data_IF_799137335941
#
_entry.id   IF_799137335941
#
_cell.length_a   1.000
_cell.length_b   1.000
_cell.length_c   1.000
_cell.angle_alpha   90.00
_cell.angle_beta   90.00
_cell.angle_gamma   90.00
#
_symmetry.space_group_name_H-M   'P 1'
#
loop_
_entity.id
_entity.type
_entity.pdbx_description
1 polymer ?
#
# COMPACT_ATOMS: atom_id res chain seq x y z
N UNK A 1 -19.92 -17.06 -1.11
CA UNK A 1 -18.30 -17.07 0.13
C UNK A 1 -18.14 -15.34 0.15
N UNK A 2 -17.85 -15.22 1.49
CA UNK A 2 -17.28 -13.73 2.09
C UNK A 2 -16.41 -13.84 0.74
N UNK A 3 -17.00 -12.06 0.56
CA UNK A 3 -15.93 -10.91 -0.29
C UNK A 3 -14.70 -11.34 0.44
N UNK A 4 -13.33 -11.83 -0.59
CA UNK A 4 -11.99 -11.41 -0.40
C UNK A 4 -11.64 -10.29 0.25
N UNK A 5 -11.56 -9.81 1.37
CA UNK A 5 -10.84 -8.72 1.94
C UNK A 5 -9.24 -8.28 0.99
N UNK A 6 -9.68 -7.19 0.47
CA UNK A 6 -9.24 -6.29 0.10
C UNK A 6 -8.51 -5.03 0.17
N UNK A 7 -7.48 -4.48 0.27
CA UNK A 7 -6.79 -3.52 1.05
C UNK A 7 -5.52 -2.70 -0.09
N UNK A 8 -5.91 -1.69 -0.61
CA UNK A 8 -5.36 -1.27 -1.52
C UNK A 8 -3.91 -0.03 -0.54
N UNK A 9 -2.49 -0.07 -0.98
CA UNK A 9 -1.74 0.63 -0.59
C UNK A 9 -1.25 1.64 -1.55
N UNK A 10 -1.50 3.00 -1.41
CA UNK A 10 -0.40 4.27 -2.22
C UNK A 10 0.15 4.78 -2.59
N UNK A 11 1.65 5.28 -3.09
CA UNK A 11 2.31 5.89 -2.62
C UNK A 11 1.98 7.27 -2.96
N UNK A 12 2.22 8.57 -2.04
CA UNK A 12 1.61 9.77 -2.36
C UNK A 12 2.80 10.47 -2.93
N UNK A 13 3.92 9.55 -3.61
CA UNK A 13 5.01 9.60 -4.65
C UNK A 13 5.98 8.83 -4.90
N UNK A 14 6.68 8.94 -5.82
CA UNK A 14 7.81 7.78 -5.86
C UNK A 14 8.65 7.44 -4.55
N UNK A 15 9.17 6.36 -4.20
CA UNK A 15 10.25 6.40 -3.27
C UNK A 15 9.61 6.08 -1.65
N UNK A 16 8.47 6.39 -1.34
CA UNK A 16 7.37 6.34 -0.64
C UNK A 16 7.43 5.30 0.08
N UNK A 17 7.99 3.99 -0.11
CA UNK A 17 7.86 2.43 0.50
C UNK A 17 6.69 2.03 0.14
N UNK A 18 5.56 2.08 -0.61
CA UNK A 18 4.53 1.67 -0.62
C UNK A 18 4.74 -0.08 -1.01
N UNK A 19 5.75 -0.35 -2.18
CA UNK A 19 5.92 -2.12 -2.26
C UNK A 19 6.16 -2.80 -1.03
N UNK A 20 7.09 -1.95 -0.63
CA UNK A 20 7.68 -2.23 0.55
C UNK A 20 6.61 -2.92 1.74
N UNK A 21 6.20 -1.77 1.72
CA UNK A 21 4.23 -1.83 3.31
C UNK A 21 3.36 -2.90 2.41
N UNK A 22 3.26 -2.87 1.13
CA UNK A 22 2.42 -3.78 0.90
C UNK A 22 2.74 -5.57 0.86
N UNK A 23 4.45 -5.83 0.81
CA UNK A 23 5.07 -6.65 1.16
C UNK A 23 4.88 -7.12 2.74
N UNK A 24 5.03 -6.38 3.77
CA UNK A 24 4.85 -6.43 4.97
C UNK A 24 3.81 -6.31 5.57
N UNK A 25 2.32 -5.94 4.80
CA UNK A 25 1.03 -6.31 5.05
C UNK A 25 1.02 -7.20 4.64
N UNK A 26 1.03 -7.56 3.92
CA UNK A 26 0.55 -8.85 3.51
C UNK A 26 1.07 -10.50 4.10
N UNK A 27 2.33 -9.94 4.76
CA UNK A 27 3.25 -10.84 5.29
C UNK A 27 2.48 -11.20 6.73
N UNK A 28 2.54 -9.59 7.34
CA UNK A 28 1.63 -9.99 8.70
C UNK A 28 0.47 -10.67 9.05
N UNK A 29 -0.30 -10.80 7.70
CA UNK A 29 -1.67 -11.19 7.36
C UNK A 29 -1.91 -12.38 6.88
N UNK A 30 -0.59 -13.08 6.74
CA UNK A 30 -0.25 -14.25 6.27
C UNK A 30 -1.58 -14.32 4.81
N UNK A 31 -1.41 -13.49 3.83
CA UNK A 31 -2.09 -13.03 2.96
C UNK A 31 -1.70 -12.85 1.70
N UNK A 32 -2.00 -12.29 0.27
CA UNK A 32 -1.25 -11.93 -0.74
C UNK A 32 -0.91 -10.82 -0.84
N UNK A 33 -0.02 -10.57 -1.96
CA UNK A 33 -0.27 -9.02 -2.37
C UNK A 33 0.03 -9.09 -4.00
N UNK A 34 -0.39 -7.54 -4.57
CA UNK A 34 -0.60 -8.10 -6.28
C UNK A 34 -0.04 -6.63 -6.72
N UNK A 35 1.05 -6.52 -7.34
CA UNK A 35 1.77 -5.84 -7.40
C UNK A 35 0.87 -4.82 -8.81
N UNK A 36 0.77 -3.25 -8.87
CA UNK A 36 0.00 -3.27 -9.90
C UNK A 36 1.08 -1.94 -10.99
N UNK A 37 2.58 -2.45 -10.74
CA UNK A 37 3.67 -1.69 -11.21
C UNK A 37 3.75 -2.38 -12.66
N UNK A 38 3.87 -1.95 -13.74
CA UNK A 38 4.25 -1.90 -14.84
C UNK A 38 6.10 -2.76 -14.83
N UNK A 39 6.48 -3.89 -15.55
CA UNK A 39 7.18 -4.82 -15.43
C UNK A 39 9.06 -3.92 -15.24
N UNK A 40 9.25 -3.16 -15.19
CA UNK A 40 10.16 -2.22 -15.89
C UNK A 40 10.54 -1.31 -13.98
N UNK A 41 9.09 -1.10 -13.48
CA UNK A 41 8.81 -0.42 -12.23
C UNK A 41 8.33 -1.06 -10.87
N UNK A 42 8.67 -2.32 -11.05
CA UNK A 42 8.09 -3.42 -10.06
C UNK A 42 9.02 -3.34 -8.55
N UNK A 43 8.63 -2.83 -7.92
CA UNK A 43 9.15 -3.28 -6.60
C UNK A 43 9.65 -4.01 -5.62
N UNK A 44 8.27 -5.19 -6.35
CA UNK A 44 8.59 -6.79 -6.03
C UNK A 44 9.52 -7.56 -7.05
N UNK A 45 10.16 -7.31 -7.87
CA UNK A 45 10.90 -8.10 -8.40
C UNK A 45 11.55 -9.19 -7.69
N UNK A 46 12.52 -9.19 -6.49
CA UNK A 46 13.49 -9.65 -6.09
C UNK A 46 13.11 -10.15 -4.74
N UNK A 47 11.39 -9.82 -4.76
CA UNK A 47 10.65 -10.11 -3.29
C UNK A 47 10.88 -11.83 -2.87
N UNK A 48 9.98 -12.45 -4.12
CA UNK A 48 10.18 -14.06 -3.72
C UNK A 48 11.60 -14.93 -3.16
N UNK A 49 10.90 -16.16 -2.40
CA UNK A 49 12.18 -16.87 -2.08
C UNK A 49 11.77 -17.81 -3.47
N UNK A 50 10.82 -17.97 -4.36
CA UNK A 50 10.44 -19.37 -5.27
C UNK A 50 9.46 -18.49 -5.79
N UNK A 51 9.97 -18.52 -7.31
CA UNK A 51 9.13 -18.29 -8.96
C UNK A 51 8.63 -19.13 -9.10
N UNK A 52 6.92 -19.01 -9.45
CA UNK A 52 6.15 -19.76 -9.27
C UNK A 52 5.48 -19.99 -10.86
N UNK A 53 6.47 -19.11 -11.98
CA UNK A 53 6.14 -18.91 -12.98
C UNK A 53 4.79 -17.73 -13.69
N UNK A 54 4.95 -17.79 -14.79
CA UNK A 54 3.67 -17.50 -15.83
C UNK A 54 2.59 -18.09 -15.54
N UNK A 55 1.32 -17.26 -14.70
CA UNK A 55 -0.01 -17.76 -15.07
C UNK A 55 -0.36 -17.03 -15.91
N UNK A 56 -1.94 -17.75 -16.71
CA UNK A 56 -2.46 -17.55 -18.23
C UNK A 56 -3.14 -16.39 -18.29
N UNK A 57 -3.78 -16.04 -16.91
CA UNK A 57 -4.25 -14.58 -16.85
C UNK A 57 -3.11 -13.23 -16.86
N UNK A 58 -2.03 -13.58 -17.29
CA UNK A 58 -0.99 -12.29 -17.61
C UNK A 58 -0.14 -12.22 -16.18
N UNK A 59 -0.01 -13.04 -15.35
CA UNK A 59 0.51 -12.64 -14.09
C UNK A 59 1.95 -13.54 -13.93
N UNK A 60 2.92 -13.03 -13.48
CA UNK A 60 4.05 -13.58 -12.89
C UNK A 60 3.75 -14.00 -11.45
N UNK A 61 4.22 -15.20 -11.05
CA UNK A 61 3.89 -15.38 -9.69
C UNK A 61 4.84 -15.78 -9.02
N UNK A 62 5.45 -15.70 -7.82
CA UNK A 62 6.09 -16.26 -7.02
C UNK A 62 5.56 -16.31 -5.57
N UNK A 63 6.32 -16.82 -4.77
CA UNK A 63 5.75 -17.06 -2.91
C UNK A 63 7.27 -16.24 -2.21
N UNK A 64 6.91 -16.04 -0.77
CA UNK A 64 7.63 -15.98 -0.15
C UNK A 64 7.42 -16.37 1.32
N UNK A 65 7.79 -17.08 2.11
CA UNK A 65 6.91 -18.31 3.39
C UNK A 65 5.39 -18.20 2.78
N UNK A 66 4.32 -17.72 3.23
CA UNK A 66 2.52 -18.02 2.99
C UNK A 66 2.81 -17.23 2.00
N UNK A 67 3.18 -16.14 1.43
CA UNK A 67 2.51 -14.89 0.88
C UNK A 67 2.83 -14.93 -0.74
N UNK A 68 1.52 -15.40 -0.79
CA UNK A 68 1.64 -15.00 -2.92
C UNK A 68 2.08 -13.96 -3.54
N UNK A 69 3.24 -13.61 -4.24
CA UNK A 69 3.70 -12.79 -4.89
C UNK A 69 2.55 -12.59 -6.50
N UNK A 70 1.93 -11.51 -6.70
CA UNK A 70 1.37 -11.52 -8.42
C UNK A 70 2.47 -10.12 -9.04
N UNK A 71 2.61 -9.72 -9.89
CA UNK A 71 3.28 -8.98 -10.78
C UNK A 71 3.09 -8.89 -12.29
N UNK A 72 2.37 -7.81 -12.73
CA UNK A 72 2.03 -8.15 -14.50
C UNK A 72 3.61 -8.67 -14.91
N UNK A 73 3.23 -9.57 -16.33
CA UNK A 73 4.21 -9.96 -17.06
C UNK A 73 4.27 -9.65 -18.05
N UNK A 74 3.61 -8.53 -18.29
CA UNK A 74 4.13 -7.51 -19.30
C UNK A 74 4.92 -6.14 -19.13
N UNK A 75 4.65 -5.72 -20.20
CA UNK A 75 5.00 -4.07 -20.31
C UNK A 75 3.31 -3.41 -20.19
N UNK A 76 3.26 -2.46 -18.71
CA UNK A 76 2.25 -2.13 -19.51
C UNK A 76 2.27 -0.47 -19.90
N UNK A 77 1.97 0.09 -21.02
CA UNK A 77 1.36 1.39 -21.38
C UNK A 77 0.94 2.57 -20.54
N UNK A 78 -0.31 1.78 -19.90
CA UNK A 78 -1.70 2.18 -19.38
C UNK A 78 -1.82 1.55 -18.38
N UNK A 79 -2.71 1.83 -17.41
CA UNK A 79 -3.43 1.32 -16.30
C UNK A 79 -4.49 0.68 -16.71
N UNK A 80 -5.10 0.90 -17.72
CA UNK A 80 -6.68 -0.41 -18.22
C UNK A 80 -5.68 -1.47 -18.55
N UNK A 81 -4.64 -1.42 -18.81
CA UNK A 81 -3.88 -2.65 -19.76
C UNK A 81 -4.02 -3.51 -18.49
N UNK A 82 -3.60 -2.95 -17.61
CA UNK A 82 -3.16 -4.12 -15.70
C UNK A 82 -4.24 -5.35 -16.00
N UNK A 83 -4.31 -6.83 -15.68
CA UNK A 83 -4.77 -7.85 -16.30
C UNK A 83 -5.33 -7.58 -14.98
N UNK A 84 -6.82 -8.35 -15.10
CA UNK A 84 -7.39 -8.52 -14.09
C UNK A 84 -6.94 -9.38 -12.90
N UNK A 85 -6.91 -9.13 -11.30
CA UNK A 85 -6.40 -9.97 -10.51
C UNK A 85 -6.48 -11.85 -10.78
N UNK A 86 -5.60 -12.70 -10.30
CA UNK A 86 -6.14 -13.94 -10.35
C UNK A 86 -7.16 -14.41 -9.09
N UNK A 87 -7.89 -15.13 -9.45
CA UNK A 87 -9.01 -15.54 -8.27
C UNK A 87 -7.96 -16.76 -8.02
N UNK A 88 -7.64 -16.93 -6.30
CA UNK A 88 -7.07 -17.57 -5.77
C UNK A 88 -8.32 -19.09 -5.81
N UNK A 89 -7.02 -19.95 -5.65
CA UNK A 89 -7.96 -21.68 -5.13
C UNK A 89 -8.64 -21.22 -4.02
N UNK A 90 -7.76 -20.61 -2.93
CA UNK A 90 -7.98 -20.45 -1.48
C UNK A 90 -8.93 -19.42 -1.14
N UNK A 91 -9.71 -18.38 -0.47
CA UNK A 91 -9.54 -16.83 -0.20
C UNK A 91 -8.43 -16.48 0.63
N UNK A 92 -7.50 -15.90 0.47
CA UNK A 92 -6.21 -15.56 1.68
C UNK A 92 -7.23 -14.43 2.46
N UNK A 93 -6.19 -14.42 3.83
CA UNK A 93 -6.86 -14.04 4.89
C UNK A 93 -7.38 -12.23 4.71
N UNK A 94 -6.19 -11.95 3.31
CA UNK A 94 -6.04 -10.47 2.93
C UNK A 94 -5.53 -10.82 1.50
N UNK A 95 -5.57 -9.68 0.90
CA UNK A 95 -5.31 -9.49 -0.91
C UNK A 95 -4.57 -7.89 -0.42
N UNK A 96 -3.47 -7.39 -0.74
CA UNK A 96 -2.82 -6.40 -0.45
C UNK A 96 -2.32 -6.06 -2.01
N UNK A 97 -3.23 -4.78 -2.26
CA UNK A 97 -3.14 -4.31 -3.55
C UNK A 97 -1.65 -3.31 -3.58
N UNK A 98 -0.46 -3.40 -4.01
CA UNK A 98 0.21 -2.17 -4.26
C UNK A 98 0.17 -2.05 -5.61
N UNK A 99 -0.80 -0.19 -5.34
CA UNK A 99 -1.05 0.19 -6.85
C UNK A 99 -0.04 0.89 -7.93
N UNK A 100 1.13 1.05 -7.04
CA UNK A 100 2.18 1.65 -7.57
C UNK A 100 1.95 2.61 -9.00
N UNK A 101 0.90 3.07 -8.82
CA UNK A 101 0.69 4.17 -9.92
C UNK A 101 0.49 5.68 -9.06
N UNK A 102 0.80 7.10 -9.44
CA UNK A 102 0.21 8.27 -9.21
C UNK A 102 -1.51 7.87 -8.88
N UNK A 103 -1.51 8.96 -7.78
CA UNK A 103 -3.13 8.42 -7.49
C UNK A 103 -3.91 9.51 -8.57
N UNK A 104 -3.90 10.48 -9.01
CA UNK A 104 -4.55 11.29 -9.97
C UNK A 104 -5.04 10.89 -11.33
N UNK A 105 -3.59 9.99 -11.72
CA UNK A 105 -4.20 9.01 -12.91
C UNK A 105 -4.63 8.17 -12.63
N UNK A 106 -4.29 7.05 -11.66
CA UNK A 106 -4.91 5.91 -11.20
C UNK A 106 -6.89 6.25 -11.10
N UNK A 107 -7.39 7.69 -10.84
CA UNK A 107 -8.64 8.13 -10.43
C UNK A 107 -9.10 8.26 -11.71
N UNK A 108 -8.20 9.36 -12.35
CA UNK A 108 -8.45 9.72 -13.57
C UNK A 108 -8.56 8.69 -14.90
N UNK A 109 -8.78 7.24 -14.61
CA UNK A 109 -7.94 6.40 -16.02
C UNK A 109 -9.04 5.23 -15.27
N UNK A 110 -9.81 4.61 -17.01
CA UNK A 110 -11.02 3.90 -16.44
C UNK A 110 -10.43 2.43 -16.10
N UNK A 111 -10.36 1.64 -14.83
CA UNK A 111 -9.45 0.74 -14.00
C UNK A 111 -10.17 -0.12 -12.78
N UNK A 112 -9.65 -0.99 -13.11
CA UNK A 112 -10.33 -1.85 -11.63
C UNK A 112 -9.73 -1.32 -10.19
N UNK A 113 -8.56 -0.92 -10.63
CA UNK A 113 -7.36 -0.18 -9.27
C UNK A 113 -8.20 0.51 -8.97
N UNK A 114 -8.96 1.72 -9.95
CA UNK A 114 -9.51 3.29 -9.92
C UNK A 114 -10.59 2.65 -8.98
N UNK A 115 -11.59 1.77 -9.75
CA UNK A 115 -12.99 1.18 -8.86
C UNK A 115 -12.79 0.31 -7.28
N UNK A 116 -11.27 0.31 -7.26
CA UNK A 116 -11.37 -0.76 -6.16
C UNK A 116 -10.94 0.66 -5.04
N UNK A 117 -10.34 1.64 -5.55
CA UNK A 117 -9.74 2.69 -4.50
C UNK A 117 -11.19 3.52 -4.00
N UNK A 118 -12.01 3.30 -5.07
CA UNK A 118 -13.47 4.42 -4.92
C UNK A 118 -14.31 3.40 -3.84
N UNK A 119 -14.00 2.39 -3.87
CA UNK A 119 -15.36 1.41 -3.22
C UNK A 119 -14.92 0.41 -1.72
N UNK A 120 -13.06 0.82 -1.76
CA UNK A 120 -12.75 0.50 -0.77
C UNK A 120 -13.05 1.23 0.33
N UNK A 121 -13.17 0.40 1.89
CA UNK A 121 -13.80 0.88 3.02
C UNK A 121 -12.52 1.78 3.39
N UNK A 122 -11.41 1.33 2.95
CA UNK A 122 -10.04 2.20 3.83
C UNK A 122 -9.16 1.92 2.90
N UNK A 123 -8.16 2.92 2.86
CA UNK A 123 -7.04 2.88 1.84
C UNK A 123 -5.97 3.23 2.54
N UNK A 124 -4.59 2.57 2.44
CA UNK A 124 -3.12 2.82 3.04
C UNK A 124 -2.44 3.68 2.19
N UNK A 125 -2.28 5.51 2.70
CA UNK A 125 -1.48 6.18 2.22
C UNK A 125 0.24 5.96 2.67
N UNK A 126 1.59 5.69 1.83
CA UNK A 126 2.58 5.86 2.05
C UNK A 126 3.46 7.20 1.73
N UNK A 127 4.16 7.79 2.75
CA UNK A 127 4.41 9.23 2.39
C UNK A 127 6.05 9.17 3.24
N UNK A 128 6.99 10.08 2.85
CA UNK A 128 8.05 10.73 3.81
C UNK A 128 7.65 11.37 4.51
N UNK A 129 8.42 11.53 6.25
CA UNK A 129 8.71 12.36 6.98
C UNK A 129 9.64 13.35 6.61
N UNK A 130 8.88 14.04 5.19
CA UNK A 130 10.12 15.39 4.50
C UNK A 130 8.93 16.13 4.04
N UNK A 131 9.12 17.59 3.87
CA UNK A 131 7.90 18.62 3.69
C UNK A 131 7.58 18.03 2.40
N UNK A 132 8.20 17.74 0.99
CA UNK A 132 7.37 17.59 0.04
C UNK A 132 6.83 15.75 0.64
N UNK A 133 7.37 15.59 1.26
CA UNK A 133 6.55 13.87 1.32
C UNK A 133 5.25 14.18 2.39
N UNK A 134 4.93 15.17 3.38
CA UNK A 134 4.00 15.09 3.75
C UNK A 134 2.68 16.66 2.95
N UNK A 135 3.44 17.15 2.21
CA UNK A 135 2.51 18.25 0.98
C UNK A 135 2.34 16.83 0.28
N UNK A 136 2.53 15.85 -0.56
CA UNK A 136 2.24 14.98 -1.41
C UNK A 136 0.46 14.24 -0.64
N UNK A 137 1.16 14.13 0.67
CA UNK A 137 0.48 13.00 1.80
C UNK A 137 -0.95 14.02 1.74
N UNK A 138 -0.77 15.31 2.09
CA UNK A 138 -1.64 16.04 2.14
C UNK A 138 -2.78 16.07 0.63
N UNK A 139 -2.04 16.56 -0.62
CA UNK A 139 -3.11 16.36 -1.92
C UNK A 139 -3.28 14.73 -1.90
N UNK A 140 -2.86 13.70 -1.43
CA UNK A 140 -3.19 12.55 -1.87
C UNK A 140 -4.88 12.01 -0.79
N UNK A 141 -4.80 13.30 0.56
CA UNK A 141 -5.28 12.70 1.41
C UNK A 141 -7.02 13.94 0.89
N UNK A 142 -6.59 15.13 0.10
CA UNK A 142 -7.74 16.06 -0.27
C UNK A 142 -8.32 14.75 -1.60
N UNK A 143 -7.40 14.33 -2.85
CA UNK A 143 -8.32 13.39 -3.27
C UNK A 143 -9.59 12.44 -3.06
N UNK A 144 -8.78 11.73 -1.76
CA UNK A 144 -9.97 10.75 -1.04
C UNK A 144 -10.61 10.97 -0.16
N UNK A 145 -11.11 12.35 -0.35
CA UNK A 145 -11.76 13.10 0.58
C UNK A 145 -12.98 12.12 0.94
N UNK A 146 -13.58 11.43 0.22
CA UNK A 146 -14.78 10.56 0.58
C UNK A 146 -14.31 8.89 0.72
N UNK A 147 -12.94 8.55 0.90
CA UNK A 147 -12.73 7.42 1.74
C UNK A 147 -11.74 7.41 2.87
N UNK A 148 -12.21 6.65 3.65
CA UNK A 148 -11.21 6.46 5.20
C UNK A 148 -9.86 6.45 4.79
N UNK A 149 -8.85 7.14 5.09
CA UNK A 149 -7.39 6.56 4.79
C UNK A 149 -6.47 6.75 6.05
N UNK A 150 -5.50 5.79 5.82
CA UNK A 150 -4.55 5.58 7.47
C UNK A 150 -3.44 6.39 6.33
N UNK A 151 -2.68 6.66 6.86
CA UNK A 151 -1.05 6.81 6.91
C UNK A 151 -0.32 6.08 7.22
N UNK A 152 0.64 5.16 6.40
CA UNK A 152 1.94 4.97 6.78
C UNK A 152 3.09 6.19 6.35
N UNK A 153 4.33 6.75 7.59
CA UNK A 153 4.91 7.74 7.40
C UNK A 153 6.36 7.01 7.32
N UNK A 154 7.09 6.71 6.42
CA UNK A 154 8.60 6.46 6.32
C UNK A 154 9.53 7.67 6.46
N UNK A 155 10.25 7.29 7.81
CA UNK A 155 11.09 7.97 8.07
C UNK A 155 11.24 8.04 10.18
N UNK A 156 11.50 9.72 10.30
CA UNK A 156 12.44 9.39 11.69
C UNK A 156 11.07 9.67 12.45
N UNK A 157 10.79 8.67 13.93
CA UNK A 157 9.56 9.18 14.52
C UNK A 157 9.51 10.37 14.74
N UNK A 158 7.57 10.64 14.78
CA UNK A 158 7.38 12.24 14.28
C UNK A 158 8.28 12.96 15.58
N UNK A 159 8.00 12.57 17.14
CA UNK A 159 9.02 13.43 18.02
C UNK A 159 10.57 14.13 17.69
N UNK A 160 10.63 13.53 16.61
CA UNK A 160 12.40 13.81 15.97
C UNK A 160 11.87 14.44 14.62
N UNK A 161 10.88 14.83 14.12
CA UNK A 161 10.60 15.68 13.17
C UNK A 161 11.44 17.30 13.23
N UNK A 162 12.03 17.37 12.22
CA UNK A 162 12.38 18.88 12.43
C UNK A 162 11.41 20.30 12.36
N UNK A 163 11.62 21.53 12.96
CA UNK A 163 10.34 22.40 12.57
C UNK A 163 9.41 22.32 11.26
N UNK A 164 10.56 22.98 10.42
CA UNK A 164 9.31 22.68 9.35
C UNK A 164 9.51 21.38 8.40
N UNK A 165 9.44 20.29 8.64
CA UNK A 165 8.51 18.78 8.73
C UNK A 165 7.83 19.28 9.58
N UNK A 166 7.54 19.65 10.87
CA UNK A 166 6.16 19.56 11.04
C UNK A 166 4.99 20.47 10.79
N UNK A 167 5.74 21.49 10.47
CA UNK A 167 4.83 22.79 9.96
C UNK A 167 4.20 22.08 8.82
N UNK A 168 5.01 21.48 7.93
CA UNK A 168 4.13 21.09 6.34
C UNK A 168 3.26 20.12 6.15
N UNK A 169 2.99 19.81 7.38
CA UNK A 169 1.59 18.82 7.61
C UNK A 169 0.33 20.06 7.72
N UNK A 170 -0.03 19.58 6.96
CA UNK A 170 -1.54 20.12 6.57
C UNK A 170 -2.52 19.95 7.13
N UNK A 171 -4.04 20.45 6.75
CA UNK A 171 -5.11 19.99 8.09
C UNK A 171 -5.49 19.05 7.56
N UNK A 172 -5.33 18.28 7.07
CA UNK A 172 -6.20 16.77 6.41
C UNK A 172 -4.74 15.65 7.21
N UNK A 173 -3.50 15.97 6.95
CA UNK A 173 -2.48 15.41 7.97
C UNK A 173 -2.49 15.72 9.11
N UNK A 174 -3.05 16.63 9.74
CA UNK A 174 -3.00 17.19 11.25
C UNK A 174 -4.06 15.82 11.88
N UNK A 175 -5.32 16.22 11.19
CA UNK A 175 -6.50 15.50 11.55
C UNK A 175 -6.41 13.41 11.12
N UNK A 176 -5.68 13.34 10.28
CA UNK A 176 -4.88 11.65 10.86
C UNK A 176 -4.62 11.58 12.15
N UNK A 177 -3.15 12.48 11.99
CA UNK A 177 -2.90 12.46 13.55
C UNK A 177 -3.32 12.68 14.90
N UNK A 178 -4.24 13.70 15.07
CA UNK A 178 -5.29 13.54 16.14
C UNK A 178 -6.01 12.27 16.36
N UNK A 179 -6.08 11.78 15.10
CA UNK A 179 -7.38 10.66 14.92
C UNK A 179 -6.74 9.57 15.31
N UNK A 180 -5.27 9.48 15.14
CA UNK A 180 -4.60 7.88 15.54
C UNK A 180 -4.09 7.18 14.19
N UNK A 181 -4.54 7.85 13.29
CA UNK A 181 -4.56 7.04 12.04
C UNK A 181 -3.42 7.11 10.95
N UNK A 182 -2.30 7.67 11.81
CA UNK A 182 -0.63 7.76 11.15
C UNK A 182 0.20 6.73 11.74
N UNK A 183 0.58 5.91 11.36
CA UNK A 183 1.68 5.23 11.49
C UNK A 183 2.97 5.75 11.60
N UNK A 184 3.86 5.44 12.01
CA UNK A 184 5.62 5.69 12.06
C UNK A 184 6.13 4.88 10.86
N UNK A 185 6.88 4.42 10.04
CA UNK A 185 7.41 3.25 9.87
C UNK A 185 9.16 3.70 9.58
N UNK A 186 9.63 2.74 10.30
CA UNK A 186 11.27 3.15 10.62
C UNK A 186 11.92 3.00 8.85
N UNK A 187 12.90 3.74 8.87
CA UNK A 187 13.85 3.32 7.67
C UNK A 187 14.66 2.37 8.28
N UNK A 188 15.12 1.32 7.34
CA UNK A 188 15.87 0.36 7.01
C UNK A 188 16.79 0.55 6.02
N UNK A 189 18.45 0.50 6.83
CA UNK A 189 19.39 0.58 6.37
C UNK A 189 20.00 -0.31 4.76
N UNK A 190 19.43 -1.70 5.29
CA UNK A 190 19.16 -2.10 4.31
C UNK A 190 18.58 -2.54 3.32
N UNK A 191 16.89 -2.23 3.19
CA UNK A 191 16.08 -1.86 2.30
C UNK A 191 15.81 -0.67 1.56
N UNK A 192 16.93 0.63 2.22
CA UNK A 192 17.24 2.24 1.42
C UNK A 192 18.19 1.89 0.50
N UNK A 193 19.12 1.05 0.34
CA UNK A 193 20.20 0.35 -0.09
C UNK A 193 20.00 -0.47 -1.01
N UNK A 194 19.66 -1.78 -1.27
CA UNK A 194 19.18 -2.74 -1.83
C UNK A 194 17.67 -2.64 -2.32
N UNK A 195 16.79 -2.12 -1.86
CA UNK A 195 15.35 -2.30 -1.89
C UNK A 195 15.16 -4.05 -0.95
N UNK A 196 14.00 -3.86 -1.97
CA UNK A 196 13.55 -5.23 -1.26
C UNK A 196 13.99 -6.49 -1.68
N UNK A 197 14.52 -7.71 -1.49
CA UNK A 197 15.22 -8.64 -1.86
C UNK A 197 14.60 -10.06 -1.02
N UNK A 198 14.86 -11.47 -0.48
CA UNK A 198 14.64 -12.59 -0.35
C UNK A 198 14.97 -12.89 0.73
N UNK A 199 15.56 -11.69 1.49
CA UNK A 199 15.76 -12.10 3.23
C UNK A 199 14.47 -11.11 4.22
N UNK A 200 14.83 -11.71 4.97
CA UNK A 200 13.34 -11.50 5.80
C UNK A 200 13.16 -10.21 5.79
N UNK A 201 12.10 -9.61 6.31
CA UNK A 201 11.52 -8.06 6.04
C UNK A 201 11.86 -8.17 7.84
N UNK A 202 12.13 -6.28 7.92
CA UNK A 202 12.72 -5.99 9.52
C UNK A 202 11.43 -6.49 10.14
N UNK A 203 11.60 -6.51 11.55
CA UNK A 203 10.93 -6.91 12.95
C UNK A 203 10.31 -5.30 12.81
N UNK A 204 10.92 -4.09 13.01
CA UNK A 204 9.85 -2.81 12.92
C UNK A 204 9.58 -2.05 12.05
N UNK A 205 9.38 -2.89 10.30
CA UNK A 205 8.33 -3.09 9.75
C UNK A 205 7.56 -3.81 9.16
N UNK A 206 7.68 -5.02 10.31
CA UNK A 206 6.27 -6.32 10.19
C UNK A 206 5.62 -5.38 11.44
N UNK A 207 6.30 -4.94 12.52
CA UNK A 207 4.92 -4.09 13.77
C UNK A 207 4.47 -3.27 13.49
N UNK A 208 4.81 -2.05 12.40
CA UNK A 208 3.93 -1.23 11.71
C UNK A 208 3.01 -1.52 10.85
N UNK A 209 3.52 -2.27 9.81
CA UNK A 209 2.62 -3.29 9.17
C UNK A 209 1.24 -3.82 10.50
N UNK A 210 1.45 -4.70 11.49
CA UNK A 210 0.37 -4.96 12.38
C UNK A 210 -0.24 -3.82 12.95
N UNK A 211 0.07 -2.36 13.35
CA UNK A 211 -0.42 -1.43 13.96
C UNK A 211 -1.42 -1.02 12.64
N UNK A 212 -0.82 -0.79 11.77
CA UNK A 212 -1.45 -0.60 10.41
C UNK A 212 -2.80 -1.33 10.15
N UNK A 213 -2.55 -2.97 10.16
CA UNK A 213 -3.72 -3.71 9.97
C UNK A 213 -4.99 -3.32 10.88
N UNK A 214 -4.39 -3.10 12.30
CA UNK A 214 -5.41 -2.72 13.38
C UNK A 214 -6.02 -2.03 13.12
N UNK A 215 -5.56 -0.38 12.30
CA UNK A 215 -6.13 0.32 12.42
C UNK A 215 -7.26 0.42 10.63
N UNK A 216 -6.93 -0.28 10.08
CA UNK A 216 -8.16 -0.80 8.95
C UNK A 216 -9.01 -2.11 9.16
N UNK A 217 -9.04 -2.67 10.64
CA UNK A 217 -10.26 -3.51 10.92
C UNK A 217 -11.25 -2.54 11.78
N UNK A 218 -10.57 -1.58 12.42
CA UNK A 218 -11.56 -0.49 13.19
C UNK A 218 -12.66 0.36 12.23
N UNK A 219 -13.19 -0.07 11.68
CA UNK A 219 -13.95 0.71 10.36
C UNK A 219 -15.39 0.81 11.88
N UNK A 220 -15.10 2.62 13.02
CA UNK A 220 -16.45 2.32 13.48
C UNK A 220 -17.73 2.13 12.25
N UNK A 221 -18.65 1.36 12.83
CA UNK A 221 -20.44 1.30 12.27
C UNK A 221 -21.06 2.43 11.84
N UNK A 222 -21.00 2.13 10.24
CA UNK A 222 -21.40 3.64 10.18
C UNK A 222 -23.12 3.33 11.05
N UNK A 223 -22.99 4.17 11.55
CA UNK A 223 -24.43 4.36 12.03
C UNK A 223 -25.45 5.15 10.76
N UNK A 224 -26.34 4.48 10.52
CA UNK A 224 -27.01 4.64 9.77
C UNK A 224 -27.86 5.94 9.93
N UNK A 225 -28.51 6.79 9.33
CA UNK A 225 -28.37 8.22 9.41
C UNK A 225 -30.13 7.95 10.27
N UNK A 226 -30.46 8.02 11.02
CA UNK A 226 -31.90 8.47 11.48
C UNK A 226 -33.06 9.10 10.74
N UNK A 227 -33.75 8.18 9.73
CA UNK A 227 -34.61 8.79 9.20
C UNK A 227 -35.71 9.69 10.09
#
# INVERSE_FOLDING_TARGET
>A
NPAEPVLPVVGAGGGTGASTLALALATAAGGRVVECASLTASGLVAAPTAELGRHDSGWLQGTRDTVLIERPAAFLAALADLPAPTTPNDTPPLTVVDVAWELGQVLAAPSWVADLIRQSPTVVLTATATIPGLRRLEAALAMLAHTRSVAAVLGPRRKKWSRAVALSAGPLTTELIRGGRLVEVPTDARLSARGLDSHALPQSLLHAATDLLHLTHDVPDRKEPLT
#
